data_IF_244390530672
#
_entry.id   IF_244390530672
#
_cell.length_a   1.000
_cell.length_b   1.000
_cell.length_c   1.000
_cell.angle_alpha   90.00
_cell.angle_beta   90.00
_cell.angle_gamma   90.00
#
_symmetry.space_group_name_H-M   'P 1'
#
loop_
_entity.id
_entity.type
_entity.pdbx_description
1 polymer ?
#
# COMPACT_ATOMS: atom_id res chain seq x y z
N UNK A 1 0.67 29.55 -0.49
CA UNK A 1 1.04 27.94 -1.00
C UNK A 1 0.93 27.32 0.06
N UNK A 2 -0.24 26.49 0.24
CA UNK A 2 -0.08 25.29 0.88
C UNK A 2 -0.53 24.14 0.17
N UNK A 3 0.66 23.70 0.09
CA UNK A 3 0.36 21.82 -0.29
C UNK A 3 -0.06 21.36 0.69
N UNK A 4 -1.23 20.67 0.13
CA UNK A 4 -1.63 19.51 0.63
C UNK A 4 -0.49 18.48 0.71
N UNK A 5 -0.34 18.04 2.08
CA UNK A 5 0.78 16.76 2.15
C UNK A 5 -0.29 15.73 1.84
N UNK A 6 -1.60 15.95 2.04
CA UNK A 6 -2.21 14.71 2.13
C UNK A 6 -2.75 13.74 0.51
N UNK A 7 -2.11 12.73 0.67
CA UNK A 7 -3.33 11.48 0.17
C UNK A 7 -2.81 11.28 -0.93
N UNK A 8 -2.24 11.48 -1.80
CA UNK A 8 -1.62 10.95 -3.31
C UNK A 8 -0.86 9.97 -3.87
N UNK A 9 -0.02 9.76 -2.82
CA UNK A 9 1.02 8.55 -2.90
C UNK A 9 0.74 7.21 -2.30
N UNK A 10 -0.11 7.11 -1.16
CA UNK A 10 -0.20 6.43 -0.23
C UNK A 10 -1.13 5.15 -1.24
N UNK A 11 -2.07 5.51 -1.79
CA UNK A 11 -2.96 4.34 -2.14
C UNK A 11 -2.28 3.58 -3.93
N UNK A 12 -1.23 4.02 -4.15
CA UNK A 12 -0.58 3.11 -4.95
C UNK A 12 0.44 2.58 -4.31
N UNK A 13 1.15 3.31 -3.30
CA UNK A 13 1.97 2.21 -2.74
C UNK A 13 1.11 1.25 -2.05
N UNK A 14 0.04 1.53 -1.42
CA UNK A 14 -0.69 -0.01 -0.86
C UNK A 14 -1.13 -0.95 -2.36
N UNK A 15 -1.36 -0.40 -2.94
CA UNK A 15 -1.48 -1.70 -4.51
C UNK A 15 -0.59 -1.97 -4.95
N UNK A 16 0.68 -1.43 -4.97
CA UNK A 16 2.19 -2.18 -4.76
C UNK A 16 2.50 -2.98 -3.89
N UNK A 17 2.30 -2.52 -2.91
CA UNK A 17 2.76 -3.54 -1.98
C UNK A 17 2.19 -5.26 -1.89
N UNK A 18 0.40 -4.83 -2.33
CA UNK A 18 -0.44 -6.50 -3.06
C UNK A 18 -0.14 -6.99 -3.88
N UNK A 19 0.61 -6.46 -4.87
CA UNK A 19 1.15 -7.22 -5.97
C UNK A 19 2.32 -7.78 -5.76
N UNK A 20 2.92 -6.97 -5.02
CA UNK A 20 4.11 -7.31 -4.52
C UNK A 20 4.29 -8.84 -3.80
N UNK A 21 3.28 -8.63 -3.06
CA UNK A 21 2.83 -10.34 -2.45
C UNK A 21 2.19 -11.12 -3.67
N UNK A 22 1.19 -10.86 -4.46
CA UNK A 22 0.89 -12.04 -5.31
C UNK A 22 1.73 -12.57 -5.90
N UNK A 23 2.66 -11.08 -6.86
CA UNK A 23 3.70 -12.28 -7.35
C UNK A 23 4.98 -12.92 -6.85
N UNK A 24 5.27 -12.69 -5.22
CA UNK A 24 6.24 -14.08 -4.67
C UNK A 24 4.82 -15.12 -4.26
N UNK A 25 3.70 -15.07 -4.46
CA UNK A 25 2.61 -15.85 -3.76
C UNK A 25 2.50 -16.92 -5.20
N UNK A 26 2.53 -16.32 -6.25
CA UNK A 26 2.36 -17.13 -7.56
C UNK A 26 3.81 -17.61 -8.00
N UNK A 27 5.01 -17.34 -7.87
CA UNK A 27 6.53 -17.80 -7.72
C UNK A 27 6.36 -19.27 -6.97
N UNK A 28 5.92 -18.70 -5.42
CA UNK A 28 5.42 -19.81 -4.50
C UNK A 28 4.83 -21.04 -5.16
N UNK A 29 3.93 -20.77 -5.62
CA UNK A 29 2.74 -21.73 -6.18
C UNK A 29 3.21 -22.84 -7.32
N UNK A 30 3.99 -21.68 -8.31
CA UNK A 30 4.23 -22.22 -9.68
C UNK A 30 5.48 -22.53 -9.89
N UNK A 31 6.39 -22.10 -9.12
CA UNK A 31 7.91 -22.27 -9.26
C UNK A 31 8.75 -23.46 -8.18
N UNK A 32 7.94 -23.46 -7.24
CA UNK A 32 8.88 -23.51 -5.91
C UNK A 32 8.61 -25.46 -6.00
N UNK A 33 8.65 -26.06 -5.14
CA UNK A 33 8.98 -27.45 -5.23
C UNK A 33 7.69 -27.87 -4.04
N UNK A 34 6.46 -28.60 -4.13
CA UNK A 34 5.87 -28.42 -2.92
C UNK A 34 6.24 -28.39 -1.51
N UNK A 35 7.59 -29.41 -1.27
CA UNK A 35 8.11 -29.46 -0.15
C UNK A 35 8.83 -28.35 0.65
N UNK A 36 9.37 -27.30 -0.08
CA UNK A 36 9.27 -26.13 0.18
C UNK A 36 8.37 -25.29 0.53
N UNK A 37 7.28 -24.76 -0.51
CA UNK A 37 6.35 -23.99 -0.60
C UNK A 37 5.81 -23.32 0.77
N UNK A 38 5.75 -24.21 1.82
CA UNK A 38 5.52 -23.57 3.37
C UNK A 38 6.66 -22.53 3.87
N UNK A 39 7.70 -23.22 3.47
CA UNK A 39 8.63 -21.97 4.19
C UNK A 39 9.30 -21.32 3.17
N UNK A 40 8.99 -20.96 2.30
CA UNK A 40 9.12 -20.09 1.28
C UNK A 40 7.79 -19.28 1.63
N UNK A 41 6.47 -19.43 1.70
CA UNK A 41 5.43 -19.07 2.13
C UNK A 41 5.74 -18.37 3.73
N UNK A 42 6.52 -18.47 4.63
CA UNK A 42 6.71 -17.62 6.05
C UNK A 42 7.98 -16.86 5.46
N UNK A 43 9.09 -16.91 4.80
CA UNK A 43 9.89 -16.05 3.97
C UNK A 43 8.92 -15.01 3.44
N UNK A 44 7.83 -15.14 2.84
CA UNK A 44 7.37 -14.05 2.25
C UNK A 44 6.63 -13.06 3.18
N UNK A 45 5.33 -14.07 4.12
CA UNK A 45 5.20 -13.04 5.64
C UNK A 45 6.15 -12.17 5.93
N UNK A 46 7.45 -12.95 6.44
CA UNK A 46 8.10 -12.17 7.04
C UNK A 46 8.70 -10.75 5.97
N UNK A 47 8.95 -11.25 5.02
CA UNK A 47 9.43 -10.22 3.82
C UNK A 47 8.37 -8.98 3.84
N UNK A 48 7.09 -9.23 3.73
CA UNK A 48 5.73 -8.22 3.76
C UNK A 48 5.77 -7.64 4.93
N UNK A 49 5.61 -8.57 6.22
CA UNK A 49 5.84 -7.67 7.88
C UNK A 49 7.03 -6.40 7.76
N UNK A 50 8.45 -6.89 7.24
CA UNK A 50 9.13 -6.02 7.26
C UNK A 50 9.02 -4.66 6.06
N UNK A 51 8.31 -4.94 4.68
CA UNK A 51 8.13 -3.97 4.59
C UNK A 51 6.68 -2.56 5.01
N UNK A 52 5.89 -3.24 5.76
CA UNK A 52 4.90 -2.56 5.80
C UNK A 52 5.52 -2.01 7.77
N UNK A 53 6.37 -2.91 8.41
CA UNK A 53 7.13 -1.81 9.03
C UNK A 53 8.05 -1.08 8.87
N UNK A 54 8.41 -1.28 7.22
CA UNK A 54 9.81 0.12 7.10
C UNK A 54 8.64 1.36 6.68
N UNK A 55 7.55 1.09 5.99
CA UNK A 55 6.29 2.19 5.78
C UNK A 55 5.75 2.71 6.73
N UNK A 56 5.38 2.31 7.92
CA UNK A 56 4.93 2.40 8.54
C UNK A 56 5.77 3.85 10.25
N UNK A 57 6.89 3.08 10.12
CA UNK A 57 8.20 3.94 10.62
C UNK A 57 8.46 5.37 9.75
N UNK A 58 8.34 5.39 8.20
CA UNK A 58 8.55 6.54 7.77
C UNK A 58 7.47 7.18 7.84
N UNK A 59 6.22 7.02 7.66
CA UNK A 59 4.60 7.80 7.93
C UNK A 59 4.43 8.36 9.36
N UNK A 60 5.16 7.32 10.27
CA UNK A 60 5.17 7.69 11.50
C UNK A 60 5.97 9.22 12.01
N UNK A 61 7.37 9.20 10.94
CA UNK A 61 8.52 10.51 11.13
C UNK A 61 8.00 11.37 10.35
N UNK A 62 7.15 11.25 9.42
CA UNK A 62 6.60 12.41 8.68
C UNK A 62 5.58 13.09 9.19
N UNK A 63 4.25 12.16 9.78
CA UNK A 63 3.15 12.88 10.87
C UNK A 63 4.16 13.77 11.84
N UNK A 64 5.24 13.46 12.39
CA UNK A 64 5.73 14.00 13.73
C UNK A 64 6.56 14.95 13.76
N UNK A 65 7.19 14.87 12.01
CA UNK A 65 7.61 16.26 11.79
C UNK A 65 6.92 17.34 10.96
N UNK A 66 5.78 16.72 10.64
CA UNK A 66 5.20 18.06 10.20
C UNK A 66 4.10 18.53 11.33
N UNK A 67 3.95 17.71 12.44
CA UNK A 67 3.85 18.66 13.39
C UNK A 67 4.61 19.31 14.57
N UNK A 68 6.18 19.24 13.92
CA UNK A 68 6.99 19.46 14.61
C UNK A 68 7.28 21.15 14.21
N UNK A 69 6.64 21.44 12.38
CA UNK A 69 7.29 21.88 11.81
C UNK A 69 5.51 23.02 12.18
N UNK A 70 4.45 22.60 12.00
CA UNK A 70 3.53 23.31 12.39
C UNK A 70 3.52 24.34 13.66
N UNK A 71 4.14 23.66 14.67
CA UNK A 71 4.49 24.17 15.61
C UNK A 71 5.68 25.25 15.80
N UNK A 72 6.89 25.01 15.08
CA UNK A 72 8.10 25.69 14.84
C UNK A 72 7.41 27.39 13.81
N UNK A 73 6.27 27.30 13.25
CA UNK A 73 5.71 28.41 12.78
C UNK A 73 4.50 28.87 13.11
N UNK A 74 4.12 28.42 14.53
CA UNK A 74 3.37 28.74 15.47
C UNK A 74 1.47 28.83 14.26
N UNK A 75 1.46 27.90 13.11
CA UNK A 75 0.34 28.18 12.89
C UNK A 75 -0.97 26.95 13.49
N UNK A 76 -1.65 28.07 14.44
CA UNK A 76 -2.36 27.16 14.98
C UNK A 76 -3.19 26.44 14.77
N UNK A 77 -4.24 26.64 13.46
CA UNK A 77 -5.15 25.66 12.61
C UNK A 77 -4.25 24.09 11.91
N UNK A 78 -2.93 24.70 11.71
CA UNK A 78 -2.02 23.61 11.16
C UNK A 78 -1.95 22.59 12.40
N UNK A 79 -1.51 22.97 13.69
CA UNK A 79 -0.74 22.35 14.59
C UNK A 79 -2.38 21.72 14.76
N UNK A 80 -3.68 21.93 15.09
CA UNK A 80 -4.68 21.50 15.13
C UNK A 80 -4.83 19.67 14.01
N UNK A 81 -4.56 20.26 12.94
CA UNK A 81 -4.42 19.12 12.13
C UNK A 81 -3.42 17.89 12.18
N UNK A 82 -2.28 18.71 12.17
CA UNK A 82 -1.05 17.61 12.51
C UNK A 82 -1.40 16.93 13.28
N UNK A 83 -1.76 17.20 14.61
CA UNK A 83 -1.93 16.49 16.27
C UNK A 83 -3.38 15.72 15.74
N UNK A 84 -4.29 15.84 14.99
CA UNK A 84 -5.19 15.00 14.89
C UNK A 84 -4.73 14.08 13.87
N UNK A 85 -3.94 14.21 13.30
CA UNK A 85 -3.39 12.91 12.09
C UNK A 85 -2.48 12.21 12.80
N UNK A 86 -1.43 12.40 13.67
CA UNK A 86 -0.86 11.60 14.99
C UNK A 86 -1.69 11.24 15.42
N UNK A 87 -2.64 11.16 16.07
CA UNK A 87 -3.44 10.96 16.90
C UNK A 87 -4.18 9.90 15.83
N UNK A 88 -4.67 9.76 14.62
CA UNK A 88 -5.25 8.88 13.82
C UNK A 88 -4.63 7.71 13.67
N UNK A 89 -2.96 7.97 13.37
CA UNK A 89 -2.42 7.14 13.12
C UNK A 89 -2.02 6.46 14.17
N UNK A 90 -1.83 7.15 15.99
CA UNK A 90 -1.28 5.75 16.76
C UNK A 90 -2.89 5.01 17.10
N UNK A 91 -4.13 5.35 16.35
CA UNK A 91 -5.47 4.70 16.73
C UNK A 91 -5.31 3.74 15.93
N UNK A 92 -4.31 3.60 14.45
CA UNK A 92 -4.85 2.83 13.34
C UNK A 92 -5.86 2.96 12.40
N UNK A 93 -5.94 4.39 12.92
CA UNK A 93 -6.99 4.80 11.86
C UNK A 93 -6.66 5.88 10.97
N UNK A 94 -5.26 6.08 10.59
CA UNK A 94 -5.20 7.23 9.37
C UNK A 94 -5.20 6.45 8.08
N UNK A 95 -5.80 7.02 7.16
CA UNK A 95 -5.91 6.72 6.09
C UNK A 95 -5.42 5.63 5.00
N UNK A 96 -3.86 6.04 5.33
CA UNK A 96 -2.94 5.22 4.66
C UNK A 96 -2.66 3.40 5.56
N UNK A 97 -3.47 3.44 6.79
CA UNK A 97 -2.69 2.43 7.11
C UNK A 97 -4.39 1.52 6.95
N UNK A 98 -5.23 2.05 7.08
CA UNK A 98 -6.71 1.37 6.23
C UNK A 98 -6.81 0.68 5.25
N UNK A 99 -5.58 1.83 4.28
CA UNK A 99 -5.91 1.57 2.56
C UNK A 99 -4.79 0.63 2.48
N UNK A 100 -3.82 0.28 3.13
CA UNK A 100 -2.94 -1.07 3.24
C UNK A 100 -3.48 -2.00 3.78
N UNK A 101 -4.68 -2.25 4.85
CA UNK A 101 -5.54 -3.14 5.13
C UNK A 101 -6.39 -3.67 4.48
N UNK A 102 -6.94 -2.39 3.68
CA UNK A 102 -8.20 -3.10 2.62
C UNK A 102 -7.36 -3.91 1.29
N UNK A 103 -6.60 -3.47 0.76
CA UNK A 103 -5.78 -3.85 -0.42
C UNK A 103 -4.29 -5.27 -0.22
N UNK A 104 -4.30 -5.62 1.03
CA UNK A 104 -3.82 -6.93 1.71
C UNK A 104 -4.80 -7.57 1.70
N UNK A 105 -6.28 -7.37 2.00
CA UNK A 105 -7.21 -8.78 2.01
C UNK A 105 -7.85 -8.93 0.83
N UNK A 106 -7.70 -7.63 -0.20
CA UNK A 106 -7.92 -8.07 -1.50
C UNK A 106 -6.85 -9.36 -2.02
N UNK A 107 -5.50 -9.43 -1.70
CA UNK A 107 -4.48 -10.33 -2.38
C UNK A 107 -4.64 -11.74 -1.27
N UNK A 108 -5.20 -11.62 -0.25
CA UNK A 108 -5.30 -12.65 0.72
C UNK A 108 -6.58 -13.62 0.27
N UNK A 109 -7.48 -13.19 -0.43
CA UNK A 109 -9.09 -13.35 -0.52
C UNK A 109 -8.96 -13.82 -1.86
N UNK A 110 -8.34 -14.03 -2.92
CA UNK A 110 -7.88 -14.46 -3.94
C UNK A 110 -7.29 -14.94 -4.43
N UNK A 111 -7.22 -16.14 -5.14
CA UNK A 111 -6.58 -17.35 -5.58
C UNK A 111 -6.36 -17.06 -7.09
N UNK A 112 -7.36 -16.66 -7.67
CA UNK A 112 -7.32 -15.98 -8.96
C UNK A 112 -6.90 -14.35 -9.34
N UNK A 113 -5.72 -14.33 -9.96
CA UNK A 113 -5.39 -13.20 -10.01
C UNK A 113 -5.98 -12.33 -11.34
N UNK A 114 -6.80 -12.83 -11.93
CA UNK A 114 -7.63 -11.84 -12.85
C UNK A 114 -8.74 -11.20 -12.02
N UNK A 115 -9.10 -12.15 -11.15
CA UNK A 115 -10.36 -11.61 -10.00
C UNK A 115 -9.60 -10.80 -8.74
N UNK A 116 -8.56 -10.36 -8.84
CA UNK A 116 -7.49 -9.92 -7.53
C UNK A 116 -7.19 -8.62 -8.25
N UNK A 117 -7.20 -8.57 -9.54
CA UNK A 117 -6.80 -7.56 -10.54
C UNK A 117 -8.20 -6.48 -10.55
N UNK A 118 -9.19 -7.22 -10.80
CA UNK A 118 -10.22 -6.71 -10.93
C UNK A 118 -10.89 -5.79 -9.61
N UNK A 119 -10.55 -6.66 -8.15
CA UNK A 119 -10.83 -6.23 -7.34
C UNK A 119 -10.31 -4.84 -6.72
N UNK A 120 -8.53 -4.74 -7.08
CA UNK A 120 -8.08 -4.19 -6.89
C UNK A 120 -8.34 -2.56 -8.02
N UNK A 121 -8.72 -3.15 -8.93
CA UNK A 121 -9.17 -1.63 -10.09
C UNK A 121 -10.36 -1.20 -9.61
N UNK A 122 -11.58 -1.68 -8.93
CA UNK A 122 -12.37 -1.27 -8.46
C UNK A 122 -12.38 -0.84 -6.75
N UNK A 123 -11.48 -1.47 -6.34
CA UNK A 123 -11.05 -0.34 -4.72
C UNK A 123 -10.40 1.35 -4.99
N UNK A 124 -9.44 1.09 -6.24
CA UNK A 124 -8.81 2.24 -6.46
C UNK A 124 -10.10 3.10 -7.04
N UNK A 125 -10.77 2.56 -7.80
CA UNK A 125 -11.66 3.56 -8.33
C UNK A 125 -12.61 4.30 -7.60
N UNK A 126 -12.73 3.37 -6.20
CA UNK A 126 -13.29 4.47 -5.34
C UNK A 126 -12.85 5.43 -4.20
N UNK A 127 -11.30 5.75 -4.44
CA UNK A 127 -10.41 5.99 -3.78
C UNK A 127 -10.78 7.91 -4.42
N UNK A 128 -11.45 8.67 -3.22
CA UNK A 128 -11.52 10.48 -3.50
C UNK A 128 -10.84 11.17 -3.99
N UNK A 129 -10.04 10.96 -4.12
CA UNK A 129 -8.28 11.71 -4.04
C UNK A 129 -7.58 11.56 -5.10
N UNK A 130 -7.79 11.36 -5.74
CA UNK A 130 -6.85 10.67 -7.03
C UNK A 130 -6.51 11.70 -7.80
N UNK A 131 -5.33 11.75 -8.43
CA UNK A 131 -4.63 12.71 -9.33
C UNK A 131 -4.24 12.08 -10.86
N UNK A 132 -3.86 12.82 -11.75
CA UNK A 132 -3.75 11.87 -13.17
C UNK A 132 -2.57 11.22 -13.03
N UNK A 133 -1.76 11.85 -12.55
CA UNK A 133 -0.47 11.05 -12.32
C UNK A 133 -0.37 9.62 -10.99
N UNK A 134 -1.46 9.72 -9.93
CA UNK A 134 -1.59 8.47 -9.72
C UNK A 134 -2.16 7.64 -10.49
N UNK A 135 -3.30 8.00 -11.23
CA UNK A 135 -4.12 7.06 -12.12
C UNK A 135 -3.39 6.35 -13.32
N UNK A 136 -1.78 7.20 -13.80
CA UNK A 136 -0.97 6.52 -14.75
C UNK A 136 0.10 5.40 -13.88
N UNK A 137 0.13 5.84 -12.41
CA UNK A 137 1.23 4.79 -11.97
C UNK A 137 0.48 3.58 -11.31
N UNK A 138 -1.28 4.26 -11.10
CA UNK A 138 -1.84 2.62 -10.60
C UNK A 138 -2.13 1.44 -11.87
N UNK A 139 -2.25 2.43 -13.27
CA UNK A 139 -2.26 1.52 -14.28
C UNK A 139 -1.07 1.21 -15.04
N UNK A 140 0.11 1.79 -14.56
CA UNK A 140 1.36 1.14 -15.19
C UNK A 140 1.72 0.03 -14.01
N UNK A 141 1.18 -0.09 -12.75
CA UNK A 141 1.22 -1.22 -11.74
C UNK A 141 0.29 -2.41 -12.57
N UNK A 142 -0.79 -2.29 -12.41
CA UNK A 142 -1.92 -3.02 -13.15
C UNK A 142 -0.99 -3.77 -14.20
N UNK A 143 -0.58 -2.89 -15.36
CA UNK A 143 -0.03 -3.37 -16.50
C UNK A 143 1.60 -4.10 -16.19
N UNK A 144 2.07 -3.76 -15.54
CA UNK A 144 3.00 -4.71 -15.47
C UNK A 144 2.76 -6.35 -14.39
N UNK A 145 2.23 -6.17 -14.11
CA UNK A 145 2.03 -7.35 -13.62
C UNK A 145 0.96 -8.16 -14.09
N UNK A 146 -0.11 -7.50 -15.34
CA UNK A 146 -0.71 -8.16 -16.40
C UNK A 146 0.49 -9.31 -17.01
N UNK A 147 1.50 -8.02 -17.55
CA UNK A 147 2.44 -8.57 -18.54
C UNK A 147 3.39 -9.79 -18.01
N UNK A 148 3.77 -9.77 -16.20
CA UNK A 148 4.11 -10.66 -15.84
C UNK A 148 3.64 -11.98 -16.27
N UNK A 149 2.17 -11.91 -15.29
CA UNK A 149 1.45 -12.88 -15.51
C UNK A 149 1.58 -13.46 -16.66
N UNK A 150 1.09 -12.81 -17.84
CA UNK A 150 1.24 -13.44 -19.62
C UNK A 150 2.38 -14.11 -19.73
N UNK A 151 3.39 -13.73 -19.02
CA UNK A 151 4.80 -13.97 -20.05
C UNK A 151 4.89 -15.55 -18.61
N UNK A 152 4.59 -15.46 -17.61
CA UNK A 152 4.92 -16.99 -16.53
C UNK A 152 3.97 -17.73 -16.23
N UNK A 153 2.77 -17.95 -17.34
CA UNK A 153 1.57 -18.47 -17.25
C UNK A 153 1.31 -19.81 -18.15
N UNK A 154 2.84 -19.95 -18.17
CA UNK A 154 2.27 -21.10 -19.06
C UNK A 154 2.81 -22.52 -18.75
#
# INVERSE_FOLDING_TARGET
MTIPLESSADSTQAAGIALMREKLDFINSNYIPEEHQAQVRADIDNYMERQLTVRDKSMKRMLDNELDYAKFLKDGPRIEEAQENVSAYAQGNYRAQIEIWQVMAISESTEDTQVMTDKLTQWYSRISYRDAEQDEQFDTLISSWQQFVEKYQK
#
